data_IF_966252984519
#
_entry.id   IF_966252984519
#
_cell.length_a   1.000
_cell.length_b   1.000
_cell.length_c   1.000
_cell.angle_alpha   90.00
_cell.angle_beta   90.00
_cell.angle_gamma   90.00
#
_symmetry.space_group_name_H-M   'P 1'
#
loop_
_entity.id
_entity.type
_entity.pdbx_description
1 polymer ?
#
# COMPACT_ATOMS: atom_id res chain seq x y z
N UNK A 1 15.79 7.58 28.86
CA UNK A 1 16.55 7.31 29.30
C UNK A 1 16.20 5.55 28.88
N UNK A 2 16.65 4.92 28.61
CA UNK A 2 16.26 3.55 28.32
C UNK A 2 16.06 2.41 29.90
N UNK A 3 14.46 2.65 29.52
CA UNK A 3 13.82 1.93 31.06
C UNK A 3 13.72 0.55 31.03
N UNK A 4 14.38 -0.50 29.34
CA UNK A 4 13.54 -1.68 29.35
C UNK A 4 15.49 -2.12 30.06
N UNK A 5 16.13 -1.16 29.57
CA UNK A 5 17.47 -2.31 29.73
C UNK A 5 18.43 -1.44 31.14
N UNK A 6 17.58 -0.53 31.80
CA UNK A 6 18.62 -0.09 32.71
C UNK A 6 19.82 -0.84 33.49
N UNK A 7 19.36 -2.36 33.97
CA UNK A 7 19.83 -3.18 34.59
C UNK A 7 20.92 -3.96 33.69
N UNK A 8 20.76 -3.64 32.67
CA UNK A 8 22.23 -4.13 32.20
C UNK A 8 23.03 -3.78 31.81
N UNK A 9 24.54 -4.93 32.14
CA UNK A 9 25.82 -4.18 32.02
C UNK A 9 26.03 -3.77 30.43
N UNK A 10 27.03 -2.92 30.47
CA UNK A 10 27.56 -2.69 29.11
C UNK A 10 28.66 -3.42 28.70
N UNK A 11 28.59 -3.92 27.55
CA UNK A 11 29.53 -4.80 26.92
C UNK A 11 30.04 -3.99 25.52
N UNK A 12 32.03 -3.95 25.44
CA UNK A 12 32.63 -3.90 24.54
C UNK A 12 32.27 -4.00 23.32
N UNK A 13 31.83 -3.19 22.64
CA UNK A 13 31.39 -3.45 21.16
C UNK A 13 33.06 -2.28 20.61
N UNK A 14 33.83 -3.13 19.79
CA UNK A 14 34.65 -2.70 18.99
C UNK A 14 33.68 -1.98 17.58
N UNK A 15 34.01 -0.96 16.55
CA UNK A 15 33.58 -0.35 15.23
C UNK A 15 34.64 0.41 15.32
N UNK A 16 34.73 0.85 13.42
CA UNK A 16 35.25 1.82 13.21
C UNK A 16 35.20 2.92 13.45
N UNK A 17 36.03 4.24 13.62
CA UNK A 17 35.81 5.40 13.99
C UNK A 17 35.01 6.37 13.02
N UNK A 18 35.12 5.87 12.12
CA UNK A 18 34.19 6.28 10.60
C UNK A 18 32.38 6.03 11.22
N UNK A 19 32.49 5.13 11.50
CA UNK A 19 30.75 4.08 11.84
C UNK A 19 30.53 4.80 13.12
N UNK A 20 31.32 4.99 13.89
CA UNK A 20 31.11 5.20 15.00
C UNK A 20 30.46 6.61 15.37
N UNK A 21 31.27 7.20 14.69
CA UNK A 21 30.49 9.16 14.75
C UNK A 21 29.18 9.05 13.32
N UNK A 22 29.69 8.40 12.63
CA UNK A 22 27.69 8.64 11.89
C UNK A 22 26.62 8.22 12.66
N UNK A 23 27.25 6.93 13.65
CA UNK A 23 26.51 6.12 14.53
C UNK A 23 25.97 7.37 15.32
N UNK A 24 26.35 7.74 15.94
CA UNK A 24 26.22 8.76 16.88
C UNK A 24 25.66 9.93 16.66
N UNK A 25 25.93 10.38 15.54
CA UNK A 25 24.82 11.59 14.59
C UNK A 25 23.61 10.99 14.84
N UNK A 26 23.48 9.35 14.13
CA UNK A 26 22.04 9.14 13.77
C UNK A 26 21.42 8.90 14.67
N UNK A 27 21.78 8.54 16.47
CA UNK A 27 21.82 8.10 17.46
C UNK A 27 21.01 9.42 18.06
N UNK A 28 21.72 10.58 17.72
CA UNK A 28 20.81 12.51 18.27
C UNK A 28 19.88 12.35 17.23
N UNK A 29 19.88 12.21 16.11
CA UNK A 29 18.80 12.65 15.54
C UNK A 29 17.52 11.85 15.97
N UNK A 30 17.38 10.35 16.52
CA UNK A 30 16.65 9.95 16.60
C UNK A 30 15.77 10.19 18.23
N UNK A 31 17.34 10.99 19.03
CA UNK A 31 16.94 11.33 20.34
C UNK A 31 16.34 10.13 21.40
N UNK A 32 17.83 9.05 20.80
CA UNK A 32 17.91 7.32 21.93
C UNK A 32 19.04 7.65 21.96
N UNK A 33 19.45 7.12 23.04
CA UNK A 33 20.78 6.55 23.46
C UNK A 33 21.26 5.79 21.91
N UNK A 34 22.80 4.77 22.50
CA UNK A 34 23.47 4.00 21.66
C UNK A 34 22.58 2.45 21.23
N UNK A 35 22.60 2.04 22.75
CA UNK A 35 21.59 0.67 22.40
C UNK A 35 20.54 0.41 22.30
N UNK A 36 19.56 1.75 22.77
CA UNK A 36 18.05 1.30 22.09
C UNK A 36 18.08 1.57 20.70
N UNK A 37 19.17 2.82 20.29
CA UNK A 37 19.03 2.85 18.37
C UNK A 37 19.41 2.04 17.82
N UNK A 38 20.25 1.27 18.31
CA UNK A 38 20.95 -0.19 17.42
C UNK A 38 19.49 -1.33 17.79
N UNK A 39 18.94 -1.77 19.15
CA UNK A 39 17.84 -2.22 19.46
C UNK A 39 16.43 -2.21 18.24
N UNK A 40 16.35 -1.29 17.94
CA UNK A 40 15.30 -0.45 17.04
C UNK A 40 15.80 -0.64 15.67
N UNK A 41 16.75 -0.82 15.47
CA UNK A 41 17.85 -0.96 14.16
C UNK A 41 17.68 -2.13 13.95
N UNK A 42 17.48 -3.41 15.04
CA UNK A 42 17.51 -4.81 14.43
C UNK A 42 16.02 -5.24 14.05
N UNK A 43 14.90 -4.74 15.51
CA UNK A 43 13.69 -4.76 15.30
C UNK A 43 12.94 -4.55 14.05
N UNK A 44 13.38 -3.21 13.39
CA UNK A 44 13.01 -2.58 12.50
C UNK A 44 13.24 -3.86 11.15
N UNK A 45 14.51 -4.36 11.22
CA UNK A 45 14.79 -5.48 10.27
C UNK A 45 13.79 -6.44 10.46
N UNK A 46 13.87 -7.22 11.42
CA UNK A 46 13.73 -8.43 11.94
C UNK A 46 11.96 -8.24 11.63
N UNK A 47 11.52 -7.54 12.00
CA UNK A 47 9.84 -6.89 11.87
C UNK A 47 8.93 -6.82 10.85
N UNK A 48 9.95 -6.48 9.76
CA UNK A 48 9.76 -6.04 8.70
C UNK A 48 10.37 -6.68 7.64
N UNK A 49 11.16 -8.07 8.04
CA UNK A 49 11.81 -9.06 7.29
C UNK A 49 12.67 -8.49 5.99
N UNK A 50 13.55 -7.63 6.25
CA UNK A 50 13.94 -7.15 5.28
C UNK A 50 15.59 -6.73 5.28
N UNK A 51 16.59 -7.05 4.91
CA UNK A 51 17.43 -6.93 5.38
C UNK A 51 18.54 -5.78 4.53
N UNK A 52 19.59 -5.06 5.10
CA UNK A 52 19.96 -4.12 5.01
C UNK A 52 21.19 -4.33 3.95
N UNK A 53 21.29 -5.48 3.20
CA UNK A 53 21.89 -5.52 2.21
C UNK A 53 21.06 -5.74 1.06
N UNK A 54 19.99 -5.41 1.04
CA UNK A 54 19.27 -5.65 -0.01
C UNK A 54 18.96 -4.29 -0.63
N UNK A 55 19.28 -4.22 -1.78
CA UNK A 55 18.67 -2.46 -2.27
C UNK A 55 17.40 -2.36 -2.93
N UNK A 56 16.88 -1.11 -1.44
CA UNK A 56 15.54 -0.60 -2.00
C UNK A 56 15.91 0.44 -2.32
N UNK A 57 15.46 0.16 -3.80
CA UNK A 57 15.39 1.26 -4.55
C UNK A 57 14.89 2.88 -4.11
N UNK A 58 14.89 3.95 -4.97
CA UNK A 58 15.12 5.46 -4.45
C UNK A 58 13.81 5.43 -3.71
N UNK A 59 12.13 4.73 -3.81
CA UNK A 59 11.12 4.77 -3.07
C UNK A 59 10.66 3.88 -2.03
N UNK A 60 11.41 2.98 -2.33
CA UNK A 60 11.25 1.73 -1.08
C UNK A 60 9.61 1.23 -1.67
N UNK A 61 9.92 0.65 -2.77
CA UNK A 61 8.54 -0.42 -3.87
C UNK A 61 8.39 -1.15 -1.70
N UNK A 62 7.60 -0.12 -1.09
CA UNK A 62 7.60 -1.37 -0.07
C UNK A 62 6.68 -2.78 0.36
N UNK A 63 7.14 -3.19 0.79
CA UNK A 63 5.97 -4.67 1.36
C UNK A 63 4.30 -4.02 0.76
N UNK A 64 4.28 -3.36 1.44
CA UNK A 64 2.77 -3.03 1.12
C UNK A 64 2.45 -2.31 -0.56
N UNK A 65 3.37 -1.97 -0.87
CA UNK A 65 3.14 -2.12 -2.78
C UNK A 65 3.16 -2.97 -3.05
N UNK A 66 4.09 -4.21 -2.89
CA UNK A 66 4.20 -5.36 -3.61
C UNK A 66 3.09 -6.51 -2.96
N UNK A 67 2.62 -5.85 -1.98
CA UNK A 67 1.08 -6.63 -1.29
C UNK A 67 -0.14 -6.07 -2.21
N UNK A 68 -0.13 -4.61 -2.66
CA UNK A 68 -1.23 -4.13 -3.12
C UNK A 68 -1.26 -4.03 -4.63
N UNK A 69 0.12 -4.74 -5.10
CA UNK A 69 -0.45 -4.84 -6.41
C UNK A 69 -0.66 -6.42 -6.60
N UNK A 70 -0.31 -7.58 -5.82
CA UNK A 70 -0.79 -8.77 -5.67
C UNK A 70 -2.32 -8.97 -5.15
N UNK A 71 -3.07 -7.97 -4.75
CA UNK A 71 -4.22 -7.99 -4.28
C UNK A 71 -5.35 -7.51 -5.43
N UNK A 72 -4.45 -6.00 -6.17
CA UNK A 72 -5.15 -5.81 -7.58
C UNK A 72 -5.32 -7.03 -8.74
N UNK A 73 -4.08 -7.69 -9.10
CA UNK A 73 -4.20 -9.05 -9.29
C UNK A 73 -5.17 -10.03 -9.62
N UNK A 74 -5.14 -10.37 -7.97
CA UNK A 74 -6.43 -11.21 -7.70
C UNK A 74 -7.70 -10.90 -7.56
N UNK A 75 -7.52 -9.73 -7.47
CA UNK A 75 -9.27 -9.22 -7.77
C UNK A 75 -9.68 -9.37 -9.03
N UNK A 76 -8.77 -8.59 -9.65
CA UNK A 76 -9.06 -8.50 -11.36
C UNK A 76 -9.36 -10.07 -11.79
N UNK A 77 -8.44 -11.05 -11.39
CA UNK A 77 -8.70 -12.58 -11.75
C UNK A 77 -9.96 -13.05 -11.37
N UNK A 78 -10.64 -12.55 -10.14
CA UNK A 78 -11.64 -12.83 -9.57
C UNK A 78 -12.96 -12.30 -10.41
N UNK A 79 -12.52 -10.80 -10.95
CA UNK A 79 -13.84 -10.02 -11.60
C UNK A 79 -14.36 -10.83 -12.52
N UNK A 80 -13.01 -11.29 -13.23
CA UNK A 80 -13.15 -12.30 -14.63
C UNK A 80 -13.30 -13.14 -14.59
N UNK A 81 -13.37 -13.80 -13.55
CA UNK A 81 -13.86 -15.59 -13.56
C UNK A 81 -15.57 -15.64 -13.29
N UNK A 82 -16.31 -14.37 -11.90
CA UNK A 82 -17.71 -13.97 -12.01
C UNK A 82 -18.00 -13.62 -13.19
N UNK A 83 -17.25 -12.48 -14.46
CA UNK A 83 -18.02 -12.09 -15.36
C UNK A 83 -18.09 -13.24 -16.26
N UNK A 84 -17.36 -14.74 -16.60
CA UNK A 84 -17.38 -15.23 -17.24
C UNK A 84 -18.56 -16.57 -16.71
N UNK A 85 -19.20 -16.88 -15.37
CA UNK A 85 -20.02 -17.27 -14.63
C UNK A 85 -21.36 -16.82 -14.73
N UNK A 86 -21.06 -15.67 -14.90
CA UNK A 86 -22.16 -14.31 -15.53
C UNK A 86 -22.78 -14.58 -16.48
N UNK A 87 -22.12 -14.64 -18.09
CA UNK A 87 -22.34 -14.74 -19.15
C UNK A 87 -22.69 -16.24 -19.80
N UNK A 88 -21.72 -16.97 -19.17
CA UNK A 88 -21.65 -18.57 -20.08
C UNK A 88 -23.41 -18.97 -18.93
N UNK A 89 -23.12 -19.06 -17.86
CA UNK A 89 -24.30 -19.75 -16.73
C UNK A 89 -25.75 -18.99 -16.60
N UNK A 90 -25.50 -17.78 -15.32
CA UNK A 90 -26.44 -17.21 -15.00
C UNK A 90 -27.64 -16.38 -16.14
N UNK A 91 -26.97 -15.44 -16.92
CA UNK A 91 -27.54 -14.71 -18.12
C UNK A 91 -28.38 -15.91 -19.02
N UNK A 92 -28.13 -16.91 -19.44
CA UNK A 92 -28.58 -17.40 -20.22
C UNK A 92 -29.91 -18.78 -19.65
N UNK A 93 -29.53 -18.98 -18.40
CA UNK A 93 -30.56 -19.69 -17.31
C UNK A 93 -31.68 -18.92 -17.04
N UNK A 94 -31.19 -17.04 -16.47
CA UNK A 94 -32.37 -16.39 -16.58
C UNK A 94 -33.17 -15.81 -17.24
N UNK A 95 -32.88 -16.14 -18.66
CA UNK A 95 -33.34 -16.05 -19.96
C UNK A 95 -34.49 -17.14 -20.28
N UNK A 96 -33.50 -18.18 -19.88
CA UNK A 96 -34.86 -19.09 -20.16
C UNK A 96 -35.49 -19.39 -19.19
N UNK A 97 -35.71 -18.92 -17.55
CA UNK A 97 -36.71 -19.03 -16.97
C UNK A 97 -37.91 -17.71 -17.02
N UNK A 98 -37.28 -16.68 -17.67
CA UNK A 98 -38.11 -15.34 -17.96
C UNK A 98 -38.85 -16.13 -19.47
N UNK A 99 -38.25 -16.93 -20.17
CA UNK A 99 -39.38 -17.18 -20.97
C UNK A 99 -40.00 -18.09 -20.97
N UNK A 100 -40.03 -18.99 -19.83
CA UNK A 100 -41.17 -20.17 -19.71
C UNK A 100 -41.88 -19.86 -18.88
N UNK A 101 -41.78 -18.41 -18.17
CA UNK A 101 -43.11 -17.53 -17.34
C UNK A 101 -43.96 -16.77 -17.92
N UNK A 102 -43.20 -16.40 -19.76
CA UNK A 102 -43.77 -15.55 -20.47
C UNK A 102 -43.69 -13.94 -19.71
N UNK A 103 -42.45 -13.97 -18.68
CA UNK A 103 -42.44 -12.83 -18.54
C UNK A 103 -41.24 -12.01 -19.01
N UNK A 104 -41.56 -10.89 -19.63
CA UNK A 104 -40.17 -10.20 -20.71
C UNK A 104 -38.75 -9.93 -19.65
N UNK A 105 -37.99 -10.04 -20.40
CA UNK A 105 -36.95 -9.70 -19.86
C UNK A 105 -36.67 -8.64 -19.50
N UNK A 106 -36.27 -8.19 -18.15
CA UNK A 106 -36.20 -6.78 -17.69
C UNK A 106 -35.18 -5.76 -18.25
N UNK A 107 -35.98 -4.97 -19.39
CA UNK A 107 -35.24 -3.68 -19.79
C UNK A 107 -33.92 -3.68 -18.84
N UNK A 108 -33.00 -3.83 -20.01
CA UNK A 108 -31.57 -2.87 -19.55
C UNK A 108 -31.40 -1.57 -18.99
N UNK A 109 -31.93 -1.30 -17.69
CA UNK A 109 -31.97 0.13 -16.53
C UNK A 109 -30.69 0.41 -17.22
N UNK A 110 -30.72 1.59 -17.78
CA UNK A 110 -29.26 2.65 -18.10
C UNK A 110 -28.45 2.30 -16.61
N UNK A 111 -27.48 2.06 -16.89
CA UNK A 111 -26.41 2.12 -15.91
C UNK A 111 -26.15 3.74 -15.04
N UNK A 112 -26.13 3.64 -14.00
CA UNK A 112 -26.41 5.08 -13.17
C UNK A 112 -24.81 5.37 -12.95
N UNK A 113 -24.26 5.72 -14.14
CA UNK A 113 -22.92 6.10 -13.94
C UNK A 113 -22.84 7.52 -13.47
N UNK A 114 -22.14 7.87 -12.19
CA UNK A 114 -21.46 9.09 -11.37
C UNK A 114 -20.69 9.57 -12.41
N UNK A 115 -22.06 11.14 -13.00
CA UNK A 115 -20.67 11.93 -13.33
C UNK A 115 -20.19 12.93 -12.45
N UNK A 116 -18.53 12.28 -12.82
CA UNK A 116 -17.49 12.58 -12.84
C UNK A 116 -17.52 14.07 -12.80
N UNK A 117 -17.68 15.61 -12.04
CA UNK A 117 -18.06 16.39 -12.25
C UNK A 117 -16.11 17.14 -12.21
N UNK A 118 -15.63 16.75 -13.18
CA UNK A 118 -14.19 17.13 -13.20
C UNK A 118 -14.73 18.91 -13.11
N UNK A 119 -14.36 19.62 -12.21
CA UNK A 119 -14.28 21.10 -11.96
C UNK A 119 -13.33 21.05 -12.44
N UNK A 120 -13.20 21.63 -13.98
CA UNK A 120 -12.24 22.34 -14.63
C UNK A 120 -12.68 23.56 -14.32
N UNK A 121 -11.37 23.92 -13.08
CA UNK A 121 -11.12 25.53 -12.68
C UNK A 121 -10.68 26.07 -14.21
N UNK A 122 -11.67 26.82 -14.98
CA UNK A 122 -11.63 27.73 -16.13
C UNK A 122 -10.13 28.50 -15.40
N UNK A 123 -8.88 28.66 -15.13
CA UNK A 123 -7.94 29.77 -16.00
C UNK A 123 -8.40 30.71 -16.00
N UNK A 124 -9.52 32.15 -15.52
CA UNK A 124 -9.66 33.03 -16.55
C UNK A 124 -8.06 33.51 -16.73
N UNK A 125 -7.66 33.38 -18.68
CA UNK A 125 -6.60 33.49 -18.92
C UNK A 125 -6.33 35.29 -19.18
N UNK A 126 -7.62 36.19 -18.94
CA UNK A 126 -7.16 37.56 -18.97
C UNK A 126 -7.73 38.40 -17.87
N UNK A 127 -7.27 39.15 -16.63
CA UNK A 127 -7.57 40.08 -15.76
C UNK A 127 -7.34 41.49 -16.98
N UNK A 128 -8.67 42.26 -17.05
CA UNK A 128 -8.29 43.50 -17.23
C UNK A 128 -7.22 44.83 -15.76
N UNK A 129 -6.52 45.21 -16.44
CA UNK A 129 -5.84 45.97 -15.48
C UNK A 129 -6.90 47.52 -15.72
N UNK A 130 -7.37 47.40 -13.51
CA UNK A 130 -7.91 49.07 -13.84
C UNK A 130 -6.48 49.85 -12.97
#
# INVERSE_FOLDING_TARGET
MDEELQKERFEKLGIKTSVAIRFREFCKKMSRSQSMTLMLMLDFFEENGISPSESMGPRMETLEMRMSLLIKKRMNGMIAILKDIEKSQTKPTAAMLYSLFEQSVPEKKPLLVEKKYSTEKKQVQYREKK
#
